data_IF_785932800169
#
_entry.id   IF_785932800169
#
_cell.length_a   1.000
_cell.length_b   1.000
_cell.length_c   1.000
_cell.angle_alpha   90.00
_cell.angle_beta   90.00
_cell.angle_gamma   90.00
#
_symmetry.space_group_name_H-M   'P 1'
#
loop_
_entity.id
_entity.type
_entity.pdbx_description
1 polymer ?
#
# COMPACT_ATOMS: atom_id res chain seq x y z
N UNK A 1 -14.98 -5.18 8.98
CA UNK A 1 -13.67 -4.72 9.28
C UNK A 1 -12.57 -5.51 9.18
N UNK A 2 -11.38 -5.12 8.70
CA UNK A 2 -10.02 -6.11 9.07
C UNK A 2 -9.21 -5.55 9.92
N UNK A 3 -8.68 -7.00 10.62
CA UNK A 3 -7.91 -6.91 11.99
C UNK A 3 -6.41 -5.78 11.47
N UNK A 4 -6.26 -4.63 11.94
CA UNK A 4 -5.43 -3.81 11.97
C UNK A 4 -4.25 -4.73 12.60
N UNK A 5 -3.18 -4.06 11.26
CA UNK A 5 -1.59 -4.63 11.57
C UNK A 5 -0.98 -3.11 11.68
N UNK A 6 -0.38 -3.32 13.27
CA UNK A 6 0.53 -1.82 13.45
C UNK A 6 1.74 -2.00 13.14
N UNK A 7 2.37 -1.31 12.14
CA UNK A 7 4.13 -1.19 11.51
C UNK A 7 4.65 -0.05 12.54
N UNK A 8 5.62 -0.24 12.45
CA UNK A 8 6.65 0.93 12.63
C UNK A 8 8.22 0.61 11.55
N UNK A 9 8.15 1.39 10.69
CA UNK A 9 9.40 1.29 10.20
C UNK A 9 10.58 2.22 9.99
N UNK A 10 11.40 1.96 10.34
CA UNK A 10 12.63 3.03 10.60
C UNK A 10 14.21 2.88 9.35
N UNK A 11 14.13 3.84 8.81
CA UNK A 11 15.37 4.08 8.03
C UNK A 11 16.36 4.32 8.71
N UNK A 12 17.36 4.08 7.86
CA UNK A 12 18.80 4.80 8.84
C UNK A 12 19.78 5.25 7.52
N UNK A 13 20.28 6.13 7.77
CA UNK A 13 21.36 6.42 6.71
C UNK A 13 22.61 7.24 7.17
N UNK A 14 23.44 7.83 6.91
CA UNK A 14 24.13 8.78 6.90
C UNK A 14 24.22 10.07 6.50
N UNK A 15 25.08 10.87 6.70
CA UNK A 15 25.66 12.29 6.01
C UNK A 15 25.76 11.97 4.51
N UNK A 16 26.02 10.83 3.89
CA UNK A 16 26.42 10.74 2.52
C UNK A 16 25.23 10.36 1.84
N UNK A 17 23.87 10.08 2.67
CA UNK A 17 22.45 9.08 1.84
C UNK A 17 21.08 9.90 2.30
N UNK A 18 21.52 11.17 2.65
CA UNK A 18 20.29 12.39 3.84
C UNK A 18 19.70 12.44 2.12
N UNK A 19 19.97 12.79 1.02
CA UNK A 19 19.01 12.80 -0.12
C UNK A 19 17.78 11.07 -0.77
N UNK A 20 18.81 10.48 -0.15
CA UNK A 20 17.73 8.94 -0.38
C UNK A 20 16.93 8.81 1.14
N UNK A 21 17.32 9.14 1.71
CA UNK A 21 15.89 9.03 3.46
C UNK A 21 15.07 10.38 2.48
N UNK A 22 15.30 11.80 2.12
CA UNK A 22 14.41 12.59 1.78
C UNK A 22 13.53 12.20 0.53
N UNK A 23 13.80 11.63 -0.53
CA UNK A 23 13.05 10.91 -1.12
C UNK A 23 12.11 9.76 -0.83
N UNK A 24 12.55 8.83 0.03
CA UNK A 24 11.42 7.95 1.06
C UNK A 24 10.37 8.99 1.84
N UNK A 25 10.51 9.86 2.44
CA UNK A 25 9.84 10.95 3.25
C UNK A 25 9.22 11.63 2.75
N UNK A 26 9.42 11.79 1.02
CA UNK A 26 8.50 12.88 0.62
C UNK A 26 7.50 12.13 -0.31
N UNK A 27 7.89 10.92 -0.73
CA UNK A 27 6.31 9.79 -1.04
C UNK A 27 5.72 9.37 -0.16
N UNK A 28 6.32 9.59 1.04
CA UNK A 28 5.28 9.09 2.36
C UNK A 28 4.39 10.56 2.57
N UNK A 29 4.89 11.87 2.48
CA UNK A 29 4.32 12.45 3.15
C UNK A 29 3.42 13.74 1.88
N UNK A 30 3.82 13.11 1.15
CA UNK A 30 3.85 14.26 -0.29
C UNK A 30 2.11 13.52 -1.21
N UNK A 31 2.00 12.22 -0.69
CA UNK A 31 1.00 11.44 -1.30
C UNK A 31 0.05 10.86 -0.26
N UNK A 32 -1.00 10.31 -0.91
CA UNK A 32 -2.16 9.47 -0.34
C UNK A 32 -2.22 8.17 -0.38
N UNK A 33 -1.23 7.84 -0.88
CA UNK A 33 -1.43 6.48 -1.67
C UNK A 33 0.21 5.86 -1.69
N UNK A 34 0.96 6.13 -0.83
CA UNK A 34 2.63 6.08 -0.92
C UNK A 34 2.91 4.44 -1.38
N UNK A 35 2.57 3.65 -1.30
CA UNK A 35 2.47 2.17 -1.45
C UNK A 35 2.21 2.16 -3.23
N UNK A 36 1.33 2.78 -3.28
CA UNK A 36 0.89 2.81 -5.06
C UNK A 36 1.74 4.03 -5.81
N UNK A 37 3.00 4.32 -5.20
CA UNK A 37 3.72 5.81 -5.92
C UNK A 37 5.10 4.61 -5.90
N UNK A 38 4.78 3.78 -5.22
CA UNK A 38 6.33 2.76 -4.39
C UNK A 38 6.32 1.78 -5.64
N UNK A 39 4.91 1.25 -5.55
CA UNK A 39 4.76 -0.24 -6.75
C UNK A 39 3.37 -0.24 -7.28
N UNK A 40 3.20 0.82 -8.42
CA UNK A 40 2.32 0.75 -8.49
C UNK A 40 0.98 -0.43 -9.49
N UNK A 41 -0.01 -0.59 -8.51
CA UNK A 41 -1.11 -1.28 -9.24
C UNK A 41 -1.57 -1.26 -10.59
N UNK A 42 -1.69 -2.26 -11.28
CA UNK A 42 -1.46 -2.19 -12.74
C UNK A 42 -3.05 -1.48 -13.34
N UNK A 43 -3.49 -0.87 -14.00
CA UNK A 43 -4.22 -0.61 -14.63
C UNK A 43 -5.48 -1.18 -14.77
N UNK A 44 -5.83 -2.16 -14.18
CA UNK A 44 -6.65 -3.33 -14.58
C UNK A 44 -8.30 -2.86 -15.60
N UNK A 45 -8.45 -1.61 -15.42
CA UNK A 45 -9.68 -1.29 -15.95
C UNK A 45 -9.35 -1.64 -17.45
N UNK A 46 -8.33 -1.38 -18.10
CA UNK A 46 -8.04 -1.21 -18.89
C UNK A 46 -6.92 -2.36 -19.50
N UNK A 47 -7.10 -3.35 -18.37
CA UNK A 47 -6.65 -4.69 -19.00
C UNK A 47 -8.08 -5.67 -18.66
N UNK A 48 -8.10 -6.48 -20.28
CA UNK A 48 -8.68 -7.67 -20.14
C UNK A 48 -8.14 -8.75 -19.20
N UNK A 49 -9.60 -9.64 -18.93
CA UNK A 49 -9.82 -10.76 -18.22
C UNK A 49 -9.15 -11.88 -19.00
N UNK A 50 -9.46 -13.05 -18.59
CA UNK A 50 -9.15 -14.27 -18.71
C UNK A 50 -10.13 -14.33 -20.51
N UNK A 51 -11.32 -14.09 -19.99
CA UNK A 51 -12.00 -14.11 -21.63
C UNK A 51 -11.95 -12.93 -22.67
N UNK A 52 -10.99 -12.37 -22.57
CA UNK A 52 -11.01 -10.96 -23.67
C UNK A 52 -11.73 -9.80 -22.83
N UNK A 53 -12.63 -9.85 -21.68
CA UNK A 53 -13.54 -8.63 -21.32
C UNK A 53 -13.00 -8.02 -20.23
N UNK A 54 -13.41 -6.23 -21.24
CA UNK A 54 -12.62 -5.36 -19.82
C UNK A 54 -13.69 -4.68 -18.98
N UNK A 55 -13.79 -4.79 -17.62
CA UNK A 55 -14.51 -3.94 -16.82
C UNK A 55 -14.99 -2.90 -17.40
N UNK A 56 -16.99 -2.99 -16.67
CA UNK A 56 -16.80 -1.45 -16.93
C UNK A 56 -17.62 -1.13 -16.03
N UNK A 57 -17.64 0.09 -15.71
CA UNK A 57 -18.01 1.14 -14.41
C UNK A 57 -19.22 1.40 -14.21
N UNK A 58 -19.94 0.67 -12.97
CA UNK A 58 -21.01 0.86 -13.05
C UNK A 58 -21.35 1.42 -11.47
N UNK A 59 -22.30 2.50 -11.76
CA UNK A 59 -22.59 4.10 -10.79
C UNK A 59 -23.82 3.26 -9.77
N UNK A 60 -23.54 3.15 -8.51
CA UNK A 60 -24.44 2.69 -7.75
C UNK A 60 -24.79 4.35 -7.12
N UNK A 61 -26.14 4.52 -7.58
CA UNK A 61 -26.96 5.53 -7.44
C UNK A 61 -27.83 5.93 -5.57
N UNK A 62 -27.53 6.40 -5.05
CA UNK A 62 -28.65 6.64 -4.17
C UNK A 62 -30.09 7.03 -4.21
N UNK A 63 -31.32 7.17 -3.62
CA UNK A 63 -32.25 7.72 -3.50
C UNK A 63 -32.65 9.40 -4.10
N UNK A 64 -31.20 10.39 -3.91
CA UNK A 64 -31.97 11.68 -4.91
C UNK A 64 -30.78 11.67 -5.79
N UNK A 65 -30.80 10.56 -6.43
CA UNK A 65 -29.61 10.22 -7.72
C UNK A 65 -28.24 10.77 -7.40
N UNK A 66 -27.66 10.90 -6.11
CA UNK A 66 -26.18 10.74 -6.08
C UNK A 66 -25.75 9.62 -5.96
N UNK A 67 -24.00 9.71 -6.71
CA UNK A 67 -23.45 8.45 -6.50
C UNK A 67 -23.09 8.22 -5.02
N UNK A 68 -22.97 7.19 -4.69
CA UNK A 68 -23.36 6.58 -3.49
C UNK A 68 -21.41 5.96 -3.56
N UNK A 69 -21.65 4.82 -4.54
CA UNK A 69 -20.20 4.31 -4.62
C UNK A 69 -20.27 4.14 -5.99
N UNK A 70 -18.80 3.55 -7.16
CA UNK A 70 -18.61 2.55 -8.21
C UNK A 70 -18.14 1.35 -7.87
N UNK A 71 -18.29 0.90 -9.12
CA UNK A 71 -17.81 -0.83 -9.36
C UNK A 71 -17.56 -0.41 -10.54
N UNK A 72 -16.20 -1.45 -10.81
CA UNK A 72 -15.74 -2.18 -11.74
C UNK A 72 -16.71 -3.57 -11.92
N UNK A 73 -17.24 -3.59 -13.20
CA UNK A 73 -18.32 -5.01 -12.88
C UNK A 73 -17.75 -6.21 -14.62
N UNK A 74 -17.37 -6.83 -14.77
CA UNK A 74 -17.34 -7.57 -16.12
C UNK A 74 -18.83 -8.06 -16.83
N UNK A 75 -19.09 -8.35 -17.87
CA UNK A 75 -20.25 -8.24 -18.31
C UNK A 75 -20.83 -9.51 -17.84
N UNK A 76 -20.57 -10.29 -17.39
CA UNK A 76 -20.96 -11.33 -16.46
C UNK A 76 -21.35 -10.97 -14.69
N UNK A 77 -21.60 -9.87 -14.73
CA UNK A 77 -21.67 -9.42 -13.77
C UNK A 77 -20.96 -9.66 -12.44
N UNK A 78 -19.69 -10.55 -12.53
CA UNK A 78 -18.80 -10.39 -11.13
C UNK A 78 -18.02 -8.90 -11.44
N UNK A 79 -18.17 -8.60 -9.77
CA UNK A 79 -16.85 -7.37 -9.68
C UNK A 79 -15.43 -7.75 -9.74
N UNK A 80 -14.37 -6.88 -10.63
CA UNK A 80 -13.26 -6.52 -10.82
C UNK A 80 -12.26 -6.71 -9.48
N UNK A 81 -12.33 -7.96 -8.96
CA UNK A 81 -11.47 -7.91 -7.44
C UNK A 81 -9.59 -8.21 -8.11
N UNK A 82 -9.31 -8.15 -9.33
CA UNK A 82 -7.93 -8.57 -9.54
C UNK A 82 -6.88 -7.67 -8.97
N UNK A 83 -7.37 -6.31 -8.78
CA UNK A 83 -6.23 -5.32 -7.61
C UNK A 83 -6.53 -5.92 -6.42
N UNK A 84 -7.41 -6.70 -5.35
CA UNK A 84 -7.61 -7.55 -4.57
C UNK A 84 -5.89 -8.19 -4.07
N UNK A 85 -6.28 -9.31 -5.26
CA UNK A 85 -5.24 -10.19 -5.27
C UNK A 85 -3.88 -9.97 -6.12
N UNK A 86 -3.45 -8.79 -6.55
CA UNK A 86 -2.63 -8.62 -7.26
C UNK A 86 -1.72 -7.64 -5.79
N UNK A 87 -2.56 -7.11 -4.87
CA UNK A 87 -2.37 -6.10 -3.90
C UNK A 87 -1.61 -7.31 -2.83
N UNK A 88 -2.24 -7.98 -2.87
CA UNK A 88 -1.42 -9.10 -1.15
C UNK A 88 -0.49 -10.35 -1.91
N UNK A 89 -0.38 -10.14 -3.13
CA UNK A 89 0.60 -11.05 -3.63
C UNK A 89 1.82 -9.78 -3.97
N UNK A 90 1.67 -8.97 -4.32
CA UNK A 90 2.77 -7.88 -4.55
C UNK A 90 3.04 -6.99 -3.32
N UNK A 91 2.53 -6.60 -2.62
CA UNK A 91 2.55 -5.80 -1.65
C UNK A 91 2.51 -6.12 -0.04
N UNK A 92 1.74 -7.24 0.11
CA UNK A 92 1.43 -8.14 0.97
C UNK A 92 0.18 -7.67 2.12
N UNK A 93 -0.60 -6.54 1.62
CA UNK A 93 -1.57 -6.24 2.03
C UNK A 93 -2.49 -5.83 1.22
N UNK A 94 -3.64 -5.72 1.39
CA UNK A 94 -4.88 -5.46 0.08
C UNK A 94 -4.85 -4.26 0.05
N UNK A 95 -4.49 -3.22 1.35
CA UNK A 95 -4.87 -1.71 0.97
C UNK A 95 -3.63 -0.73 1.50
N UNK A 96 -3.33 0.64 1.27
CA UNK A 96 -2.66 1.75 1.30
C UNK A 96 -2.35 1.69 2.45
N UNK A 97 -1.66 2.81 3.29
CA UNK A 97 -1.27 2.81 4.45
C UNK A 97 -2.78 3.62 5.11
N UNK A 98 -2.59 3.60 6.33
CA UNK A 98 -3.58 4.54 7.37
C UNK A 98 -3.66 4.58 8.39
N UNK A 99 -3.59 5.64 9.15
CA UNK A 99 -3.51 6.39 10.26
C UNK A 99 -1.80 6.55 10.10
N UNK A 100 -1.24 7.11 9.36
CA UNK A 100 0.59 7.38 8.80
C UNK A 100 0.79 8.45 10.11
N UNK A 101 1.76 8.24 10.30
CA UNK A 101 2.31 8.97 11.45
C UNK A 101 4.04 9.16 10.83
N UNK A 102 4.54 10.16 10.87
CA UNK A 102 6.13 10.48 10.32
C UNK A 102 6.93 11.51 11.16
N UNK A 103 8.13 10.78 11.91
CA UNK A 103 9.11 11.21 12.16
C UNK A 103 10.55 11.47 10.94
N UNK A 104 10.65 12.66 10.84
CA UNK A 104 12.03 12.98 9.88
C UNK A 104 12.77 13.73 10.65
N UNK A 105 14.25 13.14 10.56
CA UNK A 105 15.75 14.07 10.79
C UNK A 105 16.28 13.32 9.46
N UNK A 106 17.52 14.62 9.27
CA UNK A 106 17.94 14.14 7.97
C UNK A 106 18.57 12.85 7.50
N UNK A 107 19.38 11.96 8.70
CA UNK A 107 20.05 10.78 9.01
C UNK A 107 18.59 9.49 9.28
N UNK A 108 17.54 9.64 9.25
CA UNK A 108 16.53 8.51 9.91
C UNK A 108 15.03 9.42 9.67
N UNK A 109 14.38 8.04 9.39
CA UNK A 109 12.91 8.04 8.89
C UNK A 109 12.47 7.14 10.29
N UNK A 110 11.13 7.69 10.27
CA UNK A 110 10.49 6.43 11.21
C UNK A 110 9.16 7.12 10.75
N UNK A 111 8.61 5.91 10.18
CA UNK A 111 7.08 5.32 9.75
C UNK A 111 6.21 4.49 10.61
N UNK A 112 5.32 5.47 11.13
CA UNK A 112 4.17 4.55 11.96
C UNK A 112 2.56 4.31 11.07
N UNK A 113 2.64 3.00 10.75
CA UNK A 113 1.11 3.30 10.19
C UNK A 113 0.47 1.69 10.35
N UNK A 114 -1.21 1.88 9.85
CA UNK A 114 -1.78 0.65 9.84
C UNK A 114 -2.08 -0.10 8.85
N UNK A 115 -1.91 -1.02 8.38
CA UNK A 115 -2.23 -2.05 7.00
C UNK A 115 -3.39 -3.18 7.62
N UNK A 116 -4.02 -3.16 6.88
CA UNK A 116 -5.07 -4.46 6.93
C UNK A 116 -4.28 -5.73 6.79
N UNK A 117 -5.00 -6.92 7.75
CA UNK A 117 -4.57 -7.89 7.84
C UNK A 117 -3.28 -8.21 8.13
N UNK A 118 -2.39 -8.01 7.24
CA UNK A 118 -0.48 -8.23 7.40
C UNK A 118 -0.12 -7.15 7.05
N UNK A 119 1.38 -7.21 7.03
CA UNK A 119 2.88 -6.13 6.93
C UNK A 119 2.69 -6.00 5.38
N UNK A 120 2.85 -4.61 4.92
CA UNK A 120 3.56 -4.29 3.36
C UNK A 120 5.00 -4.98 2.94
N UNK A 121 5.20 -6.28 3.35
CA UNK A 121 6.94 -7.17 2.97
C UNK A 121 6.88 -6.46 1.69
N UNK A 122 6.23 -6.50 0.72
CA UNK A 122 6.32 -6.43 -0.95
C UNK A 122 6.94 -4.64 -1.02
N UNK A 123 6.35 -3.96 -0.52
CA UNK A 123 6.31 -2.45 -0.29
C UNK A 123 7.52 -2.65 0.73
N UNK A 124 8.27 -3.25 1.70
CA UNK A 124 9.21 -2.65 2.19
C UNK A 124 10.52 -3.59 1.24
N UNK A 125 10.48 -4.76 0.82
CA UNK A 125 11.55 -5.50 -0.44
C UNK A 125 11.80 -4.34 -1.42
N UNK A 126 10.98 -3.69 -1.83
CA UNK A 126 10.75 -2.73 -2.86
C UNK A 126 11.62 -1.83 -2.62
N UNK A 127 11.41 -1.14 -1.85
CA UNK A 127 12.36 -0.01 -1.17
C UNK A 127 13.56 -0.19 -0.62
N UNK A 128 13.81 -1.45 0.09
CA UNK A 128 15.38 -2.46 0.49
C UNK A 128 15.84 -2.81 -0.85
N UNK A 129 15.25 -2.86 -2.38
CA UNK A 129 16.13 -3.13 -3.36
C UNK A 129 16.39 -2.45 -4.10
N UNK A 130 16.01 -1.18 -4.28
CA UNK A 130 16.01 0.65 -4.62
C UNK A 130 16.97 1.33 -3.50
N UNK A 131 17.22 1.10 -2.43
CA UNK A 131 17.76 1.97 -1.69
C UNK A 131 18.82 1.14 -0.54
N UNK A 132 19.68 0.09 -1.72
CA UNK A 132 20.36 -0.40 -0.58
C UNK A 132 21.65 0.17 -0.04
N UNK A 133 21.94 1.15 0.21
CA UNK A 133 22.75 2.29 1.07
C UNK A 133 22.03 2.30 2.41
N UNK A 134 20.81 2.16 2.53
CA UNK A 134 19.95 2.40 4.10
C UNK A 134 19.74 0.98 4.75
N UNK A 135 19.87 1.54 5.95
CA UNK A 135 19.92 0.26 6.65
C UNK A 135 17.78 0.26 6.61
N UNK A 136 17.36 -0.41 6.93
CA UNK A 136 16.09 -0.66 7.46
C UNK A 136 15.68 -1.67 8.44
N UNK A 137 14.65 -1.29 9.50
CA UNK A 137 13.86 -2.15 10.48
C UNK A 137 12.23 -1.65 10.70
N UNK A 138 11.76 -2.95 10.17
CA UNK A 138 10.59 -3.23 9.73
C UNK A 138 10.02 -3.65 11.13
N UNK A 139 9.03 -3.35 11.53
CA UNK A 139 8.34 -4.54 12.65
C UNK A 139 6.89 -4.28 12.62
N UNK A 140 6.07 -5.20 12.85
CA UNK A 140 4.77 -5.23 12.97
C UNK A 140 4.25 -6.22 14.20
N UNK A 141 2.91 -5.51 14.27
CA UNK A 141 2.10 -6.28 15.66
C UNK A 141 0.85 -6.06 15.16
N UNK A 142 0.17 -7.85 14.56
CA UNK A 142 -1.10 -7.96 14.94
C UNK A 142 -1.78 -8.39 15.99
N UNK A 143 -2.38 -7.99 16.79
CA UNK A 143 -2.99 -8.22 17.97
C UNK A 143 -4.16 -8.63 17.49
N UNK A 144 -5.15 -8.85 16.88
CA UNK A 144 -6.36 -10.05 16.76
C UNK A 144 -6.35 -11.22 15.92
N UNK A 145 -4.62 -11.39 15.90
CA UNK A 145 -4.31 -12.77 15.48
C UNK A 145 -3.25 -13.51 16.64
N UNK A 146 -2.59 -12.37 17.15
CA UNK A 146 -1.40 -12.46 17.98
C UNK A 146 -0.11 -12.90 17.82
N UNK A 147 0.09 -12.17 16.02
CA UNK A 147 1.52 -12.50 15.91
C UNK A 147 2.44 -11.15 15.96
N UNK A 148 3.57 -10.93 16.03
CA UNK A 148 4.48 -10.13 15.71
C UNK A 148 5.78 -10.39 15.61
N UNK A 149 6.58 -9.46 14.45
CA UNK A 149 7.48 -9.60 14.29
C UNK A 149 8.33 -8.77 13.51
N UNK A 150 9.76 -9.40 12.74
CA UNK A 150 10.51 -8.15 11.71
C UNK A 150 9.96 -8.99 10.56
N UNK A 151 10.19 -7.88 9.35
CA UNK A 151 10.11 -8.63 8.20
C UNK A 151 11.01 -7.24 7.19
#
# INVERSE_FOLDING_TARGET
MPNWCYNRVKVYGDEDTVEQIKEIHDIFENHTDPFNQIFPIPDFKNIPNEKGDLPILEQHKGKDGEVMFETYNFPDGKNDDRWYHWCIENWGTKWDVSELDIEYDEEMLELTFSTAWSPPEGIMEELKDRYPDLGFSCFYDEPGMEIAGYY
#
